data_IF_675716452502
#
_entry.id   IF_675716452502
#
_cell.length_a   1.000
_cell.length_b   1.000
_cell.length_c   1.000
_cell.angle_alpha   90.00
_cell.angle_beta   90.00
_cell.angle_gamma   90.00
#
_symmetry.space_group_name_H-M   'P 1'
#
loop_
_entity.id
_entity.type
_entity.pdbx_description
1 polymer ?
#
# COMPACT_ATOMS: atom_id res chain seq x y z
N UNK A 1 16.00 30.10 -18.94
CA UNK A 1 15.46 28.75 -18.08
C UNK A 1 14.18 29.07 -18.87
N UNK A 2 13.88 27.52 -19.17
CA UNK A 2 12.49 27.31 -19.15
C UNK A 2 11.52 26.74 -17.90
N UNK A 3 10.76 27.04 -17.35
CA UNK A 3 10.13 26.89 -16.47
C UNK A 3 9.12 26.19 -17.08
N UNK A 4 8.73 25.09 -16.08
CA UNK A 4 7.11 24.06 -16.57
C UNK A 4 6.92 24.09 -15.57
N UNK A 5 5.33 24.80 -15.41
CA UNK A 5 4.12 24.80 -14.53
C UNK A 5 3.70 23.75 -13.91
N UNK A 6 4.21 23.27 -12.78
CA UNK A 6 3.70 22.22 -12.04
C UNK A 6 2.69 22.62 -10.72
N UNK A 7 1.71 21.78 -10.53
CA UNK A 7 0.51 21.75 -9.50
C UNK A 7 0.59 20.89 -8.41
N UNK A 8 0.31 21.27 -7.14
CA UNK A 8 0.09 20.79 -6.35
C UNK A 8 -1.30 20.67 -5.91
N UNK A 9 -1.86 19.97 -5.06
CA UNK A 9 -3.05 19.71 -4.85
C UNK A 9 -3.19 21.17 -3.35
N UNK A 10 -2.69 21.79 -2.84
CA UNK A 10 -2.77 23.00 -2.60
C UNK A 10 -3.35 24.26 -3.38
N UNK A 11 -2.87 24.06 -5.18
CA UNK A 11 -2.70 24.63 -6.22
C UNK A 11 -4.25 24.75 -6.84
N UNK A 12 -5.27 23.59 -6.39
CA UNK A 12 -6.33 22.98 -7.41
C UNK A 12 -7.61 22.24 -6.46
N UNK A 13 -8.35 22.23 -7.00
CA UNK A 13 -10.21 21.75 -6.63
C UNK A 13 -10.71 20.50 -7.49
N UNK A 14 -10.95 20.12 -7.26
CA UNK A 14 -12.13 19.13 -7.51
C UNK A 14 -13.12 19.98 -8.33
N UNK A 15 -13.55 19.74 -9.75
CA UNK A 15 -14.77 20.43 -10.52
C UNK A 15 -15.84 19.54 -10.31
N UNK A 16 -16.49 20.43 -9.06
CA UNK A 16 -18.19 19.33 -9.42
C UNK A 16 -18.66 19.11 -10.22
N UNK A 17 -18.94 17.74 -10.72
CA UNK A 17 -19.70 17.13 -11.76
C UNK A 17 -21.44 17.05 -11.64
N UNK A 18 -22.22 16.72 -12.44
CA UNK A 18 -23.94 16.46 -12.59
C UNK A 18 -23.48 15.17 -11.66
N UNK A 19 -24.26 15.05 -10.84
CA UNK A 19 -24.67 13.65 -10.13
C UNK A 19 -26.31 13.72 -10.28
N UNK A 20 -26.82 12.29 -10.22
CA UNK A 20 -27.87 11.79 -10.21
C UNK A 20 -27.81 11.00 -9.18
N UNK A 21 -27.23 10.86 -8.05
CA UNK A 21 -27.62 9.96 -6.99
C UNK A 21 -27.96 11.01 -6.02
N UNK A 22 -29.22 10.42 -5.52
CA UNK A 22 -30.52 10.74 -4.49
C UNK A 22 -30.03 10.86 -3.15
N UNK A 23 -28.91 9.34 -2.39
CA UNK A 23 -28.81 9.58 -1.32
C UNK A 23 -27.32 8.80 -0.71
N UNK A 24 -26.57 9.68 0.41
CA UNK A 24 -25.20 9.32 0.04
C UNK A 24 -24.98 7.84 0.59
N UNK A 25 -25.86 6.67 1.10
CA UNK A 25 -26.16 5.47 0.77
C UNK A 25 -26.10 4.27 -0.23
N UNK A 26 -26.62 5.31 -1.11
CA UNK A 26 -26.31 4.67 -2.73
C UNK A 26 -24.64 4.53 -3.12
N UNK A 27 -23.46 5.59 -2.44
CA UNK A 27 -21.94 5.52 -2.98
C UNK A 27 -21.35 3.91 -2.43
N UNK A 28 -20.93 3.29 -3.30
CA UNK A 28 -19.92 2.91 -3.44
C UNK A 28 -18.70 3.32 -3.14
N UNK A 29 -17.74 2.83 -1.96
CA UNK A 29 -16.57 3.55 -2.01
C UNK A 29 -15.43 2.47 -1.90
N UNK A 30 -16.08 1.88 -2.24
CA UNK A 30 -15.07 0.53 -2.29
C UNK A 30 -13.86 0.53 -3.92
N UNK A 31 -12.99 0.02 -4.02
CA UNK A 31 -12.16 0.02 -4.84
C UNK A 31 -11.10 -1.59 -5.09
N UNK A 32 -10.91 -1.83 -6.63
CA UNK A 32 -10.58 -3.24 -6.61
C UNK A 32 -9.14 -2.65 -6.99
N UNK A 33 -8.20 -3.00 -6.32
CA UNK A 33 -6.90 -2.75 -6.91
C UNK A 33 -6.03 -3.95 -7.26
N UNK A 34 -7.02 -5.02 -8.14
CA UNK A 34 -6.67 -6.16 -9.15
C UNK A 34 -6.44 -7.52 -7.81
N UNK A 35 -6.20 -8.14 -8.99
CA UNK A 35 -5.47 -9.95 -8.14
C UNK A 35 -6.90 -10.56 -7.16
N UNK A 36 -7.81 -9.71 -7.27
CA UNK A 36 -9.17 -10.10 -6.37
C UNK A 36 -8.98 -9.39 -4.83
N UNK A 37 -7.93 -8.34 -4.89
CA UNK A 37 -8.00 -7.57 -3.75
C UNK A 37 -8.74 -6.15 -3.79
N UNK A 38 -10.19 -6.23 -2.76
CA UNK A 38 -10.51 -5.02 -2.91
C UNK A 38 -11.07 -4.65 -1.66
N UNK A 39 -10.43 -3.28 -1.56
CA UNK A 39 -10.89 -2.45 -0.13
C UNK A 39 -12.67 -2.06 -0.21
N UNK A 40 -12.96 -2.43 0.84
CA UNK A 40 -14.68 -1.56 1.10
C UNK A 40 -13.88 -0.18 1.32
N UNK A 41 -12.69 0.44 2.23
CA UNK A 41 -12.86 1.58 2.36
C UNK A 41 -10.82 1.97 1.76
N UNK A 42 -11.03 2.87 0.65
CA UNK A 42 -10.05 3.21 -0.22
C UNK A 42 -8.69 3.97 0.56
N UNK A 43 -8.42 3.35 1.89
CA UNK A 43 -7.55 3.80 2.38
C UNK A 43 -6.13 2.70 2.85
N UNK A 44 -5.24 2.93 2.59
CA UNK A 44 -3.91 2.58 2.86
C UNK A 44 -3.24 2.81 3.88
N UNK A 45 -2.19 2.42 4.51
CA UNK A 45 -1.27 3.31 5.62
C UNK A 45 -0.18 3.51 4.86
N UNK A 46 0.37 4.14 5.31
CA UNK A 46 1.98 4.77 5.07
C UNK A 46 2.99 3.86 5.44
N UNK A 47 3.74 2.95 4.65
CA UNK A 47 4.86 2.00 5.49
C UNK A 47 5.77 2.53 5.81
N UNK A 48 5.78 3.49 7.32
CA UNK A 48 6.30 4.13 8.08
C UNK A 48 6.18 3.77 9.54
N UNK A 49 7.60 3.22 9.96
CA UNK A 49 8.20 2.18 11.56
C UNK A 49 7.08 3.15 12.34
N UNK A 50 6.85 4.12 12.72
CA UNK A 50 5.68 5.00 13.40
C UNK A 50 4.43 4.43 13.52
N UNK A 51 4.05 4.04 12.05
CA UNK A 51 2.59 3.85 11.67
C UNK A 51 2.01 2.63 11.58
N UNK A 52 2.74 1.81 10.45
CA UNK A 52 2.32 0.75 9.95
C UNK A 52 2.84 -0.54 10.48
N UNK A 53 2.56 -1.29 11.45
CA UNK A 53 2.82 -2.12 12.35
C UNK A 53 1.42 -3.07 12.79
N UNK A 54 1.38 -3.80 13.11
CA UNK A 54 0.24 -4.86 13.48
C UNK A 54 -0.89 -4.12 13.74
N UNK A 55 -0.80 -3.07 14.74
CA UNK A 55 -1.82 -2.54 15.70
C UNK A 55 -2.78 -1.74 14.31
N UNK A 56 -2.02 -0.90 13.17
CA UNK A 56 -2.59 -0.56 12.59
C UNK A 56 -3.69 -1.13 11.50
N UNK A 57 -2.75 -2.59 10.93
CA UNK A 57 -3.19 -3.54 9.95
C UNK A 57 -4.46 -3.95 10.75
N UNK A 58 -4.71 -4.46 11.95
CA UNK A 58 -5.85 -4.80 12.62
C UNK A 58 -6.94 -3.68 12.44
N UNK A 59 -6.34 -2.36 12.62
CA UNK A 59 -7.57 -1.34 12.67
C UNK A 59 -7.76 -1.07 11.42
N UNK A 60 -6.91 -0.77 10.16
CA UNK A 60 -7.59 -0.32 9.24
C UNK A 60 -8.40 -1.72 8.50
N UNK A 61 -8.08 -2.74 8.79
CA UNK A 61 -8.89 -4.30 8.28
C UNK A 61 -10.29 -3.89 8.32
N UNK A 62 -10.19 -4.19 10.20
CA UNK A 62 -11.48 -3.68 10.69
C UNK A 62 -12.56 -2.71 10.01
N UNK A 63 -12.35 -1.61 9.07
CA UNK A 63 -13.25 -0.84 8.72
C UNK A 63 -12.69 -1.10 7.64
N UNK A 64 -12.29 -2.28 6.90
CA UNK A 64 -12.38 -2.38 5.28
C UNK A 64 -10.83 -1.80 4.43
N UNK A 65 -10.32 -1.44 4.93
CA UNK A 65 -9.01 -0.86 4.48
C UNK A 65 -7.55 -2.18 4.57
N UNK A 66 -6.58 -1.14 4.46
CA UNK A 66 -5.44 -2.44 4.30
C UNK A 66 -4.13 -1.25 4.72
N UNK A 67 -3.09 -2.53 5.72
CA UNK A 67 -1.97 -1.30 5.88
C UNK A 67 -0.70 -2.18 4.88
N UNK A 68 0.37 -1.53 4.63
CA UNK A 68 1.34 -1.43 4.13
C UNK A 68 2.55 -1.67 4.93
N UNK A 69 2.74 -2.76 5.44
CA UNK A 69 3.90 -2.94 6.70
C UNK A 69 5.43 -2.55 6.38
N UNK A 70 5.74 -1.47 6.84
CA UNK A 70 6.86 -1.35 6.89
C UNK A 70 8.53 -1.83 6.59
N UNK A 71 9.31 -1.38 6.03
CA UNK A 71 10.49 -2.36 5.65
C UNK A 71 11.68 -1.33 6.56
N UNK A 72 11.58 -0.61 7.80
CA UNK A 72 12.70 -0.26 8.43
C UNK A 72 13.20 -0.96 9.71
N UNK A 73 13.01 -2.26 9.23
CA UNK A 73 13.35 -3.65 10.04
C UNK A 73 13.99 -4.56 9.24
N UNK A 74 14.43 -5.71 10.01
CA UNK A 74 14.53 -6.94 9.28
C UNK A 74 14.08 -7.45 8.70
N UNK A 75 13.97 -8.27 7.73
CA UNK A 75 13.25 -9.43 6.98
C UNK A 75 12.21 -10.45 7.86
N UNK A 76 12.98 -11.20 9.04
CA UNK A 76 12.26 -11.64 10.13
C UNK A 76 11.85 -10.52 10.82
N UNK A 77 11.69 -9.31 11.39
CA UNK A 77 10.76 -8.24 12.26
C UNK A 77 9.76 -8.30 11.41
N UNK A 78 9.54 -7.85 10.05
CA UNK A 78 8.71 -7.68 9.19
C UNK A 78 7.95 -8.99 9.26
N UNK A 79 8.08 -9.84 8.69
CA UNK A 79 7.68 -11.20 8.80
C UNK A 79 6.88 -11.54 9.77
N UNK A 80 7.66 -11.61 11.06
CA UNK A 80 6.88 -11.51 12.38
C UNK A 80 5.74 -10.49 12.53
N UNK A 81 5.72 -9.51 12.20
CA UNK A 81 4.27 -8.28 12.07
C UNK A 81 3.30 -9.02 11.18
N UNK A 82 3.72 -9.66 9.70
CA UNK A 82 2.76 -9.66 9.34
C UNK A 82 1.76 -11.01 9.33
N UNK A 83 2.90 -12.08 10.00
CA UNK A 83 2.97 -13.54 10.52
C UNK A 83 1.27 -12.76 12.01
N UNK A 84 1.88 -12.28 12.90
CA UNK A 84 0.78 -11.93 13.98
C UNK A 84 -0.43 -10.98 13.37
N UNK A 85 -0.15 -10.27 12.66
CA UNK A 85 -1.28 -9.74 12.04
C UNK A 85 -2.51 -10.68 11.22
N UNK A 86 -1.96 -11.55 10.77
CA UNK A 86 -2.93 -13.32 9.84
C UNK A 86 -3.06 -13.73 10.91
N UNK A 87 -2.28 -13.78 11.85
CA UNK A 87 -2.70 -15.42 13.04
C UNK A 87 -4.44 -14.49 13.21
N UNK A 88 -4.36 -12.67 13.93
CA UNK A 88 -5.35 -12.38 15.00
C UNK A 88 -6.42 -12.16 13.63
N UNK A 89 -6.31 -12.27 12.39
CA UNK A 89 -7.46 -11.98 11.53
C UNK A 89 -6.89 -12.76 10.22
N UNK A 90 -7.31 -13.92 9.94
CA UNK A 90 -6.39 -14.53 8.82
C UNK A 90 -7.01 -14.04 7.22
N UNK A 91 -8.26 -12.93 7.24
CA UNK A 91 -8.46 -12.79 5.94
C UNK A 91 -7.99 -11.14 5.68
N UNK A 92 -7.31 -10.92 6.72
CA UNK A 92 -6.63 -9.39 6.72
C UNK A 92 -6.00 -9.28 5.21
N UNK A 93 -6.36 -8.07 4.63
CA UNK A 93 -5.55 -7.51 3.43
C UNK A 93 -4.25 -6.50 3.75
N UNK A 94 -2.99 -7.60 3.58
CA UNK A 94 -2.15 -6.44 3.64
C UNK A 94 -0.61 -6.46 2.90
N UNK A 95 -0.25 -5.38 2.17
CA UNK A 95 0.77 -5.09 1.86
C UNK A 95 1.91 -5.06 2.76
N UNK A 96 2.87 -5.39 2.05
CA UNK A 96 4.82 -5.43 2.39
C UNK A 96 5.72 -4.09 1.82
N UNK A 97 6.56 -3.04 2.13
CA UNK A 97 7.00 -2.39 1.78
C UNK A 97 8.09 -2.97 1.27
N UNK A 98 8.68 -2.99 0.27
CA UNK A 98 10.27 -3.19 -0.59
C UNK A 98 11.02 -2.32 -0.84
N UNK A 99 12.66 -2.17 -1.26
CA UNK A 99 13.37 -0.91 -1.37
C UNK A 99 13.11 -1.20 -2.81
N UNK A 100 14.55 -0.66 -3.38
CA UNK A 100 14.85 -1.37 -5.10
C UNK A 100 16.46 -1.61 -4.95
N UNK A 101 16.98 -1.77 -3.61
CA UNK A 101 18.41 -2.19 -3.49
C UNK A 101 18.69 -3.15 -1.86
N UNK A 102 19.73 -3.93 -1.98
CA UNK A 102 19.95 -4.34 -1.10
C UNK A 102 19.45 -5.69 -1.12
N UNK A 103 18.52 -6.29 0.28
CA UNK A 103 17.98 -7.31 -0.02
C UNK A 103 16.51 -7.11 -0.25
N UNK A 104 16.21 -6.59 -1.04
CA UNK A 104 14.24 -6.08 -1.24
C UNK A 104 14.07 -7.48 -2.24
N UNK A 105 15.41 -8.62 -2.97
CA UNK A 105 14.77 -9.04 -3.86
C UNK A 105 14.41 -10.58 -2.66
N UNK A 106 15.32 -10.77 -2.01
CA UNK A 106 15.43 -11.64 -0.69
C UNK A 106 14.17 -11.14 0.37
N UNK A 107 13.48 -9.86 1.12
CA UNK A 107 12.83 -9.87 1.07
C UNK A 107 11.32 -9.82 0.26
N UNK A 108 11.16 -9.37 -0.68
CA UNK A 108 10.33 -9.53 -1.76
C UNK A 108 9.65 -11.11 -1.60
N UNK A 109 10.79 -12.00 -1.86
CA UNK A 109 10.42 -13.61 -1.80
C UNK A 109 9.68 -14.23 -0.25
N UNK A 110 10.40 -13.62 0.71
CA UNK A 110 10.15 -14.00 2.31
C UNK A 110 8.35 -13.31 2.48
N UNK A 111 7.82 -11.97 1.84
CA UNK A 111 6.77 -11.86 1.90
C UNK A 111 5.65 -12.11 1.25
N UNK A 112 6.38 -12.36 0.34
CA UNK A 112 5.45 -13.78 -0.95
C UNK A 112 5.01 -14.86 -0.19
N UNK A 113 6.29 -15.41 0.64
CA UNK A 113 5.89 -17.07 0.97
C UNK A 113 5.06 -16.78 2.16
N UNK A 114 4.68 -15.52 2.40
CA UNK A 114 3.71 -15.18 3.77
C UNK A 114 2.34 -14.71 3.27
N UNK A 115 2.35 -14.85 1.57
CA UNK A 115 1.14 -14.88 1.21
C UNK A 115 0.52 -12.90 1.19
N UNK A 116 1.22 -12.31 1.57
CA UNK A 116 0.59 -10.62 1.52
C UNK A 116 -0.11 -10.65 0.23
N UNK A 117 -0.78 -9.54 0.53
CA UNK A 117 -1.33 -9.51 -1.07
C UNK A 117 -1.45 -8.33 -2.05
N UNK A 118 -0.15 -7.44 -1.64
CA UNK A 118 0.19 -6.50 -2.34
C UNK A 118 2.59 -6.71 -1.63
N UNK A 119 2.93 -6.17 -2.76
CA UNK A 119 4.46 -5.37 -2.61
C UNK A 119 4.48 -3.93 -2.95
N UNK A 120 4.53 -3.23 -2.07
CA UNK A 120 4.60 -2.04 -2.16
C UNK A 120 6.46 -1.42 -2.79
N UNK A 121 6.63 -0.68 -3.37
CA UNK A 121 8.00 -0.69 -3.78
C UNK A 121 8.13 1.11 -3.29
N UNK A 122 8.51 0.83 -2.09
CA UNK A 122 8.65 2.15 -1.24
C UNK A 122 9.96 2.92 -1.88
N UNK A 123 10.06 3.62 -2.71
CA UNK A 123 11.17 4.58 -2.69
C UNK A 123 10.86 6.44 -2.63
N UNK A 124 12.03 7.22 -2.68
CA UNK A 124 11.93 8.85 -2.36
C UNK A 124 11.13 9.08 -4.32
N UNK A 125 12.12 8.26 -5.21
CA UNK A 125 11.00 9.18 -6.62
C UNK A 125 11.22 7.75 -7.45
N UNK A 126 10.04 7.28 -7.67
CA UNK A 126 9.10 6.38 -8.54
C UNK A 126 9.19 6.15 -9.99
N UNK A 127 10.00 7.25 -10.13
CA UNK A 127 10.35 7.29 -11.48
C UNK A 127 12.24 6.95 -12.18
N UNK A 128 12.45 6.61 -11.16
CA UNK A 128 13.76 6.35 -11.22
C UNK A 128 13.88 5.13 -11.98
N UNK A 129 15.32 5.08 -12.86
CA UNK A 129 15.89 3.35 -13.18
C UNK A 129 15.73 2.12 -12.36
N UNK A 130 15.93 2.16 -11.29
CA UNK A 130 16.08 1.38 -10.44
C UNK A 130 14.77 0.92 -9.83
N UNK A 131 13.70 1.78 -9.89
CA UNK A 131 12.26 1.46 -10.12
C UNK A 131 12.10 0.14 -10.98
N UNK A 132 12.42 1.01 -12.24
CA UNK A 132 11.93 0.03 -13.82
C UNK A 132 12.71 -1.46 -13.47
N UNK A 133 14.24 -0.96 -12.66
CA UNK A 133 15.02 -2.45 -12.64
C UNK A 133 14.34 -3.68 -11.62
N UNK A 134 13.93 -2.99 -10.44
CA UNK A 134 12.96 -3.83 -9.50
C UNK A 134 12.13 -4.63 -9.91
N UNK A 135 11.12 -3.95 -10.58
CA UNK A 135 10.04 -3.96 -11.19
C UNK A 135 10.20 -5.37 -11.75
N UNK A 136 11.17 -5.46 -13.02
CA UNK A 136 11.47 -6.21 -13.64
C UNK A 136 11.85 -7.33 -12.87
N UNK A 137 12.86 -7.42 -12.23
CA UNK A 137 13.29 -8.51 -11.41
C UNK A 137 11.90 -9.33 -10.85
N UNK A 138 10.95 -8.52 -9.95
CA UNK A 138 9.96 -9.14 -9.34
C UNK A 138 8.74 -9.52 -10.01
N UNK A 139 8.50 -9.84 -11.33
CA UNK A 139 8.35 -10.40 -12.21
C UNK A 139 8.62 -11.66 -12.42
#
# INVERSE_FOLDING_TARGET
MKTNKALSYDDVLLLPQYSDIRSRSEIDTSIDLGNEVVLGLPVLSSPMDTVSETDMALALSGNGGAAVIHRYNTIQQQADIVTTARTAVPDIVLGAAIGVTGDYLNRAAVMCALEVDFLCVDVAHGHHILMKEALQQLR
#
